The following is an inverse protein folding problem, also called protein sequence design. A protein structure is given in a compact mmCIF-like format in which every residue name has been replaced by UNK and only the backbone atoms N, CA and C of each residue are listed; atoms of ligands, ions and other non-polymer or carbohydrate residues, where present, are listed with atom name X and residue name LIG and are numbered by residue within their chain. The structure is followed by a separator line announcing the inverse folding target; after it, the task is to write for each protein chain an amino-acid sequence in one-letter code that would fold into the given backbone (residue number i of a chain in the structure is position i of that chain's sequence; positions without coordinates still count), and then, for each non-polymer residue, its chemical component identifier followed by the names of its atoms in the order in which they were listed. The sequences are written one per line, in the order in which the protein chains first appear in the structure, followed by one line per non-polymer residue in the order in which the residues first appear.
data_IF_794135473640
#
_entry.id   IF_794135473640
#
_cell.length_a   1.000
_cell.length_b   1.000
_cell.length_c   1.000
_cell.angle_alpha   90.00
_cell.angle_beta   90.00
_cell.angle_gamma   90.00
#
_symmetry.space_group_name_H-M   'P 1'
#
loop_
_entity.id
_entity.type
_entity.pdbx_description
1 polymer ?
#
# COMPACT_ATOMS: atom_id res chain seq x y z
N UNK A 1 -0.99 -47.54 4.73
CA UNK A 1 -2.29 -46.81 4.24
C UNK A 1 -3.15 -47.83 3.22
N UNK A 2 -4.58 -47.46 3.35
CA UNK A 2 -5.54 -48.35 2.42
C UNK A 2 -5.84 -46.78 1.18
N UNK A 3 -6.22 -46.95 0.56
CA UNK A 3 -6.79 -46.41 -0.23
C UNK A 3 -7.84 -45.20 0.21
N UNK A 4 -8.01 -45.53 1.32
CA UNK A 4 -9.41 -44.32 1.97
C UNK A 4 -8.53 -43.23 2.58
N UNK A 5 -7.63 -44.15 3.27
CA UNK A 5 -6.76 -43.35 4.09
C UNK A 5 -5.79 -42.10 3.37
N UNK A 6 -5.13 -42.82 2.15
CA UNK A 6 -4.43 -42.00 1.68
C UNK A 6 -5.66 -40.41 0.67
N UNK A 7 -6.84 -40.90 0.91
CA UNK A 7 -7.85 -39.85 -0.34
C UNK A 7 -8.27 -38.90 1.31
N UNK A 8 -8.53 -39.39 2.63
CA UNK A 8 -8.70 -38.30 3.51
C UNK A 8 -7.45 -37.49 3.76
N UNK A 9 -6.13 -37.86 3.90
CA UNK A 9 -5.07 -37.78 3.70
C UNK A 9 -4.45 -36.32 2.73
N UNK A 10 -5.03 -36.10 1.74
CA UNK A 10 -4.95 -35.27 0.68
C UNK A 10 -6.16 -34.60 0.62
N UNK A 11 -7.53 -35.16 1.20
CA UNK A 11 -8.22 -33.81 1.60
C UNK A 11 -7.67 -33.13 2.79
N UNK A 12 -6.98 -33.50 3.52
CA UNK A 12 -7.25 -32.60 4.74
C UNK A 12 -5.55 -31.77 4.87
N UNK A 13 -5.20 -32.20 4.12
CA UNK A 13 -3.46 -31.57 3.78
C UNK A 13 -3.40 -30.48 2.88
N UNK A 14 -4.05 -30.49 1.29
CA UNK A 14 -4.59 -29.90 0.10
C UNK A 14 -4.89 -28.28 0.73
N UNK A 15 -5.96 -28.32 1.65
CA UNK A 15 -6.34 -26.89 1.92
C UNK A 15 -5.34 -26.36 2.83
N UNK A 16 -4.59 -26.56 3.80
CA UNK A 16 -4.00 -26.13 4.66
C UNK A 16 -2.50 -26.12 3.69
N UNK A 17 -2.22 -26.55 2.57
CA UNK A 17 -0.77 -26.37 1.48
C UNK A 17 -1.54 -24.98 1.40
N UNK A 18 -2.88 -24.98 0.55
CA UNK A 18 -3.32 -24.15 0.03
C UNK A 18 -3.17 -22.42 0.63
N UNK A 19 -3.76 -22.53 2.13
CA UNK A 19 -3.84 -21.26 2.45
C UNK A 19 -2.58 -20.80 2.90
N UNK A 20 -0.89 -21.91 3.30
CA UNK A 20 -0.02 -21.43 3.47
C UNK A 20 0.50 -20.67 1.98
N UNK A 21 0.19 -21.14 0.88
CA UNK A 21 0.49 -20.63 -0.18
C UNK A 21 0.12 -19.32 -0.38
N UNK A 22 -0.99 -19.38 0.02
CA UNK A 22 -2.11 -17.89 -0.42
C UNK A 22 -1.37 -16.74 1.18
N UNK A 23 -1.32 -17.08 1.84
CA UNK A 23 -0.40 -16.31 2.68
C UNK A 23 0.88 -15.99 2.71
N UNK A 24 1.43 -16.69 1.95
CA UNK A 24 2.73 -16.17 1.63
C UNK A 24 2.83 -15.54 0.29
N UNK A 25 2.23 -15.34 -0.44
CA UNK A 25 2.43 -15.09 -1.63
C UNK A 25 1.21 -13.70 -2.15
N UNK A 26 -0.23 -13.77 -0.94
CA UNK A 26 -0.85 -12.73 -1.54
C UNK A 26 -1.08 -12.07 -0.27
N UNK A 27 -1.33 -12.54 1.06
CA UNK A 27 -1.62 -11.59 2.25
C UNK A 27 0.07 -11.40 2.85
N UNK A 28 1.38 -11.71 2.25
CA UNK A 28 2.29 -10.98 3.26
C UNK A 28 2.78 -9.56 2.62
N UNK A 29 2.47 -8.42 3.40
CA UNK A 29 2.45 -7.17 2.75
C UNK A 29 3.23 -6.46 2.16
N UNK A 30 4.69 -7.25 1.74
CA UNK A 30 5.81 -6.93 0.89
C UNK A 30 4.84 -7.29 -0.19
N UNK A 31 4.58 -8.54 -0.38
CA UNK A 31 4.24 -9.27 -1.93
C UNK A 31 2.69 -8.27 -1.93
N UNK A 32 1.90 -8.58 -1.57
CA UNK A 32 0.02 -7.52 -2.00
C UNK A 32 0.65 -6.09 -2.07
N UNK A 33 1.83 -5.50 -1.67
CA UNK A 33 2.11 -4.15 -2.17
C UNK A 33 2.42 -4.20 -3.56
N UNK A 34 3.33 -5.01 -3.87
CA UNK A 34 3.88 -5.62 -5.11
C UNK A 34 5.63 -5.08 -5.16
N UNK A 35 6.08 -5.58 -5.89
CA UNK A 35 7.62 -5.32 -6.06
C UNK A 35 7.97 -4.27 -5.88
N UNK A 36 7.30 -3.47 -6.55
CA UNK A 36 7.29 -1.44 -6.88
C UNK A 36 8.02 -0.66 -5.31
N UNK A 37 8.02 -1.13 -4.39
CA UNK A 37 7.93 -0.51 -2.93
C UNK A 37 9.51 -0.52 -2.89
N UNK A 38 9.91 0.51 -2.61
CA UNK A 38 11.58 0.84 -2.33
C UNK A 38 11.83 1.48 -0.79
N UNK A 39 10.47 1.40 -0.11
CA UNK A 39 11.12 1.52 0.87
C UNK A 39 10.19 0.84 2.24
N UNK A 40 10.56 0.36 3.46
CA UNK A 40 9.68 -0.23 4.21
C UNK A 40 7.74 0.14 4.27
N UNK A 41 7.11 -0.91 3.81
CA UNK A 41 5.51 -1.00 3.84
C UNK A 41 5.08 -0.21 4.77
N UNK A 42 5.61 -0.14 6.32
CA UNK A 42 5.15 0.77 7.44
C UNK A 42 5.87 2.24 7.41
N UNK A 43 6.05 2.50 6.32
CA UNK A 43 6.08 4.13 6.03
C UNK A 43 4.91 5.08 6.84
N UNK A 44 5.53 6.47 7.68
CA UNK A 44 4.52 7.19 8.12
C UNK A 44 4.75 8.78 7.79
N UNK A 45 5.67 9.07 7.22
CA UNK A 45 6.51 10.64 6.73
C UNK A 45 7.59 10.45 5.62
N UNK A 46 7.28 10.94 4.97
CA UNK A 46 8.12 11.18 3.67
C UNK A 46 8.64 12.47 3.14
N UNK A 47 10.17 12.17 2.91
CA UNK A 47 10.69 13.68 2.83
C UNK A 47 11.83 13.33 1.79
N UNK A 48 11.33 14.21 0.62
CA UNK A 48 12.49 14.04 -0.85
C UNK A 48 13.78 15.42 -0.82
N UNK A 49 14.85 14.90 -1.80
CA UNK A 49 16.04 15.69 -1.06
C UNK A 49 15.43 17.11 -1.52
N UNK A 50 14.68 17.21 -2.32
CA UNK A 50 14.19 18.85 -2.71
C UNK A 50 13.79 19.46 -1.21
N UNK A 51 13.40 19.06 -0.04
CA UNK A 51 12.60 19.64 0.83
C UNK A 51 11.38 19.53 1.29
N UNK A 52 10.46 18.98 -0.13
CA UNK A 52 9.43 18.38 0.22
C UNK A 52 9.18 17.42 1.34
N UNK A 53 8.32 17.61 2.49
CA UNK A 53 7.89 16.56 3.30
C UNK A 53 6.62 16.88 4.05
N UNK A 54 6.28 15.65 3.98
CA UNK A 54 4.82 15.49 4.12
C UNK A 54 4.62 14.22 5.19
N UNK A 55 3.71 13.92 6.26
CA UNK A 55 3.06 13.24 7.22
C UNK A 55 2.03 12.37 5.89
N UNK A 56 2.05 11.19 6.02
CA UNK A 56 1.21 10.27 5.13
C UNK A 56 0.85 9.40 5.95
N UNK A 57 -0.59 8.64 5.26
CA UNK A 57 -1.43 7.37 5.75
C UNK A 57 -0.38 6.23 6.95
N UNK A 58 -0.36 5.77 7.58
CA UNK A 58 0.95 4.45 8.04
C UNK A 58 0.71 3.15 7.54
N UNK A 59 1.60 2.73 7.67
CA UNK A 59 1.91 1.23 6.61
C UNK A 59 1.65 1.35 5.40
N UNK A 60 2.19 2.91 4.55
CA UNK A 60 2.25 3.44 3.45
C UNK A 60 3.96 2.61 3.09
N UNK A 61 3.87 2.27 1.47
CA UNK A 61 5.28 1.95 1.29
C UNK A 61 5.63 3.11 -0.65
N UNK A 62 6.80 3.70 -0.74
CA UNK A 62 7.18 4.59 -1.32
C UNK A 62 7.78 3.64 -2.59
N UNK A 63 6.97 4.13 -3.80
CA UNK A 63 7.06 3.47 -5.04
C UNK A 63 7.57 4.51 -6.31
N UNK A 64 7.00 5.47 -6.80
CA UNK A 64 8.34 6.62 -7.15
C UNK A 64 7.64 7.64 -7.10
N UNK A 65 8.91 8.35 -7.69
CA UNK A 65 8.20 9.87 -8.05
C UNK A 65 7.93 10.25 -9.43
N UNK A 66 6.85 10.31 -10.05
CA UNK A 66 6.02 9.82 -11.49
C UNK A 66 5.69 11.90 -12.01
N UNK A 67 6.32 12.25 -13.18
CA UNK A 67 5.72 13.53 -14.51
C UNK A 67 6.24 14.71 -13.62
N UNK A 68 7.32 14.30 -12.68
CA UNK A 68 7.69 16.13 -12.24
C UNK A 68 6.90 16.55 -10.89
N UNK A 69 5.84 16.24 -10.19
CA UNK A 69 5.11 16.55 -9.48
C UNK A 69 4.30 15.91 -8.77
N UNK A 70 4.47 14.61 -9.08
CA UNK A 70 3.70 13.51 -7.53
C UNK A 70 5.01 12.20 -7.45
N UNK A 71 4.39 11.98 -5.72
CA UNK A 71 5.17 11.05 -5.14
C UNK A 71 4.47 9.99 -5.36
N UNK A 72 4.16 9.01 -5.50
CA UNK A 72 3.40 8.00 -5.65
C UNK A 72 3.64 6.78 -4.32
N UNK A 73 2.85 6.04 -3.76
CA UNK A 73 2.77 5.21 -2.57
C UNK A 73 1.53 4.34 -2.65
N UNK A 74 1.78 3.13 -2.11
CA UNK A 74 0.59 2.06 -2.14
C UNK A 74 0.17 1.78 -0.60
N UNK A 75 -0.69 1.48 -0.02
CA UNK A 75 -1.15 1.02 1.25
C UNK A 75 -2.02 -0.15 1.42
N UNK A 76 -2.41 -0.96 2.25
CA UNK A 76 -3.37 -2.09 2.02
C UNK A 76 -4.65 -0.84 2.69
N UNK A 77 -5.03 0.60 3.31
CA UNK A 77 -5.77 1.06 3.87
C UNK A 77 -7.01 1.15 2.85
N UNK A 78 -8.15 0.86 3.00
CA UNK A 78 -9.55 0.43 1.77
C UNK A 78 -9.56 2.57 1.76
N UNK A 79 -10.56 2.38 0.79
CA UNK A 79 -10.49 3.40 -0.16
C UNK A 79 -10.76 4.85 0.68
N UNK A 80 -12.16 4.72 1.27
CA UNK A 80 -12.79 5.59 2.29
C UNK A 80 -11.47 6.06 3.20
N UNK A 81 -11.33 5.43 3.83
CA UNK A 81 -10.49 5.50 4.93
C UNK A 81 -9.18 6.15 4.58
N UNK A 82 -8.60 5.83 3.30
CA UNK A 82 -7.31 6.41 2.72
C UNK A 82 -8.08 7.90 2.08
N UNK A 83 -9.05 8.32 1.54
CA UNK A 83 -9.57 9.62 1.19
C UNK A 83 -9.31 9.93 2.02
N UNK A 84 -10.08 9.76 3.56
CA UNK A 84 -10.17 11.17 4.51
C UNK A 84 -9.05 11.45 5.12
N UNK A 85 -8.02 10.64 5.10
CA UNK A 85 -7.12 10.68 5.74
C UNK A 85 -6.28 11.37 4.70
N UNK A 86 -5.93 11.35 3.41
CA UNK A 86 -5.53 12.18 2.29
C UNK A 86 -5.72 13.31 2.58
N UNK A 87 -7.40 13.66 2.40
CA UNK A 87 -8.02 14.76 2.27
C UNK A 87 -7.04 15.87 3.57
N UNK A 88 -7.38 15.50 5.05
CA UNK A 88 -6.85 16.02 5.72
C UNK A 88 -5.59 16.36 6.00
N UNK A 89 -4.44 15.70 5.24
CA UNK A 89 -3.24 15.61 5.08
C UNK A 89 -2.91 16.99 4.20
N UNK A 90 -3.31 16.68 3.15
CA UNK A 90 -3.16 18.04 2.38
C UNK A 90 -4.01 19.07 2.67
N UNK A 91 -5.59 19.52 3.50
CA UNK A 91 -5.62 20.41 3.68
C UNK A 91 -4.96 21.36 4.43
N UNK A 92 -3.84 20.46 5.45
CA UNK A 92 -3.02 21.05 6.28
C UNK A 92 -1.75 21.23 5.87
N UNK A 93 -1.74 21.05 4.78
CA UNK A 93 -0.31 21.14 3.94
C UNK A 93 -0.73 22.26 3.73
N UNK A 94 -1.75 22.54 2.60
CA UNK A 94 -2.25 23.48 1.77
C UNK A 94 -2.83 24.96 3.19
N UNK A 95 -3.10 24.75 4.10
CA UNK A 95 -3.05 25.94 4.79
C UNK A 95 -2.09 26.13 5.29
N UNK A 96 -1.00 25.86 6.10
CA UNK A 96 0.68 26.14 5.99
C UNK A 96 1.30 26.89 4.84
N UNK A 97 1.31 26.46 3.77
CA UNK A 97 1.78 26.61 2.42
C UNK A 97 0.85 27.50 1.20
N UNK A 98 0.71 28.79 1.17
CA UNK A 98 -0.25 29.20 0.72
C UNK A 98 0.98 29.44 -1.37
N UNK A 99 2.00 29.18 -1.12
CA UNK A 99 2.76 29.56 -2.53
C UNK A 99 2.60 28.55 -3.15
N UNK A 100 2.73 26.86 -2.52
CA UNK A 100 2.84 26.21 -3.22
C UNK A 100 1.61 24.96 -2.73
N UNK A 101 0.55 24.70 -3.27
CA UNK A 101 -0.39 23.99 -3.02
C UNK A 101 -0.13 22.57 -3.51
N UNK A 102 -0.78 21.38 -2.76
CA UNK A 102 -0.51 20.01 -3.18
C UNK A 102 -2.14 19.14 -3.48
N UNK A 103 -1.92 18.31 -4.21
CA UNK A 103 -3.50 18.47 -4.30
C UNK A 103 -2.87 16.03 -4.01
N UNK A 104 -3.93 15.31 -4.31
CA UNK A 104 -3.72 13.79 -4.32
C UNK A 104 -4.92 13.28 -5.58
N UNK A 105 -4.55 11.87 -6.16
CA UNK A 105 -5.17 11.17 -6.37
C UNK A 105 -5.46 9.70 -5.38
N UNK A 106 -6.51 8.88 -5.98
CA UNK A 106 -6.13 7.51 -5.42
C UNK A 106 -6.60 6.74 -6.39
N UNK A 107 -5.30 5.51 -7.42
CA UNK A 107 -5.96 4.55 -7.97
C UNK A 107 -6.16 3.28 -7.00
N UNK A 108 -7.40 2.48 -7.21
CA UNK A 108 -7.76 1.30 -6.16
C UNK A 108 -7.44 0.23 -7.16
N UNK A 109 -6.83 -1.09 -6.68
CA UNK A 109 -6.04 -2.51 -7.30
C UNK A 109 -6.71 -3.28 -6.37
N UNK A 110 -7.00 -4.58 -6.84
CA UNK A 110 -7.06 -5.38 -5.90
C UNK A 110 -7.06 -5.87 -4.57
N UNK A 111 -5.40 -5.52 -4.45
CA UNK A 111 -5.17 -6.12 -3.40
C UNK A 111 -4.44 -4.60 -2.60
N UNK A 112 -4.43 -3.76 -3.37
CA UNK A 112 -3.73 -2.42 -2.39
C UNK A 112 -4.79 -0.85 -2.72
N UNK A 113 -4.32 0.20 -2.65
CA UNK A 113 -4.39 1.49 -3.21
C UNK A 113 -3.35 1.51 -3.17
N UNK A 114 -3.36 2.62 -4.39
CA UNK A 114 -2.22 3.42 -5.07
C UNK A 114 -2.76 4.74 -4.97
N UNK A 115 -2.11 5.68 -4.19
CA UNK A 115 -2.03 7.44 -4.24
C UNK A 115 -1.00 7.86 -4.42
N UNK A 116 -0.92 9.32 -5.12
CA UNK A 116 0.00 10.43 -5.85
C UNK A 116 -0.88 11.47 -4.62
N UNK A 117 0.55 11.94 -4.27
CA UNK A 117 0.48 13.25 -3.70
C UNK A 117 1.80 14.44 -4.21
N UNK A 118 1.33 15.15 -5.06
CA UNK A 118 1.93 16.31 -5.26
C UNK A 118 1.37 17.89 -5.56
N UNK A 119 1.90 18.21 -6.30
CA UNK A 119 1.98 20.11 -6.66
C UNK A 119 1.04 19.84 -7.71
#
# INVERSE_FOLDING_TARGET
MNKKQKIILIVCVTPVILAVVFYFFVYNPKNSLGEKCQTAYNLSHYEYSDGFKIDIPENSCFVNTCCMIGHRFRTHENYDSLNAKLQKIVDNYNSKNNERQISYTIEKHLWYNEYTIGY
#
